data_IF_593248442609
#
_entry.id   IF_593248442609
#
_cell.length_a   1.000
_cell.length_b   1.000
_cell.length_c   1.000
_cell.angle_alpha   90.00
_cell.angle_beta   90.00
_cell.angle_gamma   90.00
#
_symmetry.space_group_name_H-M   'P 1'
#
loop_
_entity.id
_entity.type
_entity.pdbx_description
1 polymer ?
#
# COMPACT_ATOMS: atom_id res chain seq x y z
N UNK A 1 12.66 -18.80 -25.18
CA UNK A 1 13.18 -18.43 -23.46
C UNK A 1 11.92 -17.50 -23.29
N UNK A 2 10.98 -18.21 -22.51
CA UNK A 2 9.75 -17.52 -21.97
C UNK A 2 10.96 -15.68 -21.17
N UNK A 3 10.35 -15.10 -21.21
CA UNK A 3 11.39 -13.53 -20.48
C UNK A 3 10.79 -13.67 -19.39
N UNK A 4 11.47 -13.54 -18.34
CA UNK A 4 11.61 -14.01 -16.70
C UNK A 4 10.76 -12.81 -16.60
N UNK A 5 9.53 -12.88 -15.71
CA UNK A 5 8.64 -11.32 -15.85
C UNK A 5 9.37 -10.65 -14.80
N UNK A 6 9.32 -9.36 -14.59
CA UNK A 6 9.67 -8.33 -13.72
C UNK A 6 9.11 -9.05 -12.25
N UNK A 7 9.34 -8.61 -10.76
CA UNK A 7 9.45 -8.99 -9.91
C UNK A 7 8.77 -8.08 -9.23
N UNK A 8 7.24 -7.76 -8.53
CA UNK A 8 6.68 -7.06 -8.06
C UNK A 8 6.49 -7.48 -6.42
N UNK A 9 6.85 -6.87 -5.18
CA UNK A 9 6.75 -6.80 -3.83
C UNK A 9 5.49 -6.26 -3.34
N UNK A 10 4.35 -6.79 -2.63
CA UNK A 10 3.40 -6.04 -2.30
C UNK A 10 2.81 -6.14 -0.95
N UNK A 11 3.02 -5.57 -0.20
CA UNK A 11 2.56 -5.77 1.43
C UNK A 11 1.25 -5.07 1.58
N UNK A 12 0.52 -5.92 2.73
CA UNK A 12 -0.61 -5.98 2.85
C UNK A 12 -1.63 -6.54 1.70
N UNK A 13 -0.97 -7.76 1.09
CA UNK A 13 -1.68 -8.71 -0.13
C UNK A 13 -2.23 -9.40 0.04
N UNK A 14 -3.05 -9.94 1.43
CA UNK A 14 -4.05 -10.27 1.87
C UNK A 14 -5.65 -9.46 2.19
N UNK A 15 -5.82 -8.58 1.54
CA UNK A 15 -6.92 -7.91 1.31
C UNK A 15 -7.28 -6.58 0.85
N UNK A 16 -8.18 -6.20 0.09
CA UNK A 16 -8.64 -4.81 0.00
C UNK A 16 -7.62 -4.49 -1.09
N UNK A 17 -7.13 -3.52 -1.29
CA UNK A 17 -6.18 -2.61 -2.54
C UNK A 17 -5.23 -4.03 -2.67
N UNK A 18 -4.09 -4.22 -1.51
CA UNK A 18 -2.94 -5.20 -1.83
C UNK A 18 -3.59 -6.62 -2.59
N UNK A 19 -4.95 -6.98 -2.74
CA UNK A 19 -4.64 -8.63 -2.87
C UNK A 19 -5.49 -7.84 -4.09
N UNK A 20 -6.33 -6.62 -4.50
CA UNK A 20 -6.32 -6.65 -5.90
C UNK A 20 -5.48 -5.98 -6.58
N UNK A 21 -4.80 -5.80 -6.36
CA UNK A 21 -3.04 -5.24 -6.84
C UNK A 21 -2.64 -6.70 -7.08
N UNK A 22 -2.72 -7.54 -6.65
CA UNK A 22 -2.11 -9.08 -6.69
C UNK A 22 -2.71 -9.46 -7.81
N UNK A 23 -4.15 -9.42 -8.06
CA UNK A 23 -4.54 -10.28 -8.98
C UNK A 23 -4.81 -9.51 -10.66
N UNK A 24 -4.33 -8.38 -10.46
CA UNK A 24 -4.41 -6.83 -12.09
C UNK A 24 -2.91 -7.26 -11.75
N UNK A 25 -1.52 -7.81 -11.12
CA UNK A 25 -0.27 -7.34 -11.72
C UNK A 25 0.20 -9.10 -12.15
N UNK A 26 -0.72 -10.22 -11.41
CA UNK A 26 -0.62 -11.17 -11.88
C UNK A 26 -0.14 -11.77 -13.36
N UNK A 27 -0.26 -11.17 -14.23
CA UNK A 27 -0.13 -11.42 -15.65
C UNK A 27 1.05 -10.60 -16.31
N UNK A 28 1.61 -9.52 -15.47
CA UNK A 28 2.88 -9.21 -15.45
C UNK A 28 3.94 -9.53 -15.14
N UNK A 29 3.42 -9.92 -13.81
CA UNK A 29 4.90 -9.55 -12.62
C UNK A 29 4.74 -11.07 -12.33
N UNK A 30 6.05 -12.10 -11.55
CA UNK A 30 6.10 -12.70 -10.67
C UNK A 30 6.05 -12.03 -9.46
N UNK A 31 5.11 -12.78 -8.05
CA UNK A 31 4.54 -11.55 -7.34
C UNK A 31 5.40 -12.25 -6.23
N UNK A 32 5.76 -11.18 -5.22
CA UNK A 32 5.67 -11.41 -3.75
C UNK A 32 5.03 -10.84 -2.68
N UNK A 33 4.20 -11.41 -2.44
CA UNK A 33 3.31 -11.33 -1.56
C UNK A 33 3.35 -11.29 -0.02
N UNK A 34 3.15 -10.09 0.90
CA UNK A 34 3.94 -10.15 1.92
C UNK A 34 2.63 -9.62 3.16
N UNK A 35 1.99 -10.37 4.16
CA UNK A 35 1.65 -10.32 5.14
C UNK A 35 1.51 -11.05 6.65
N UNK A 36 0.18 -10.66 7.12
CA UNK A 36 0.52 -11.39 8.34
C UNK A 36 -0.64 -12.88 8.63
N UNK A 37 -1.53 -12.65 7.92
CA UNK A 37 -2.10 -14.06 7.91
C UNK A 37 -2.11 -14.84 7.16
N UNK A 38 -1.66 -16.22 7.30
CA UNK A 38 -0.55 -17.05 6.57
C UNK A 38 -1.99 -17.80 5.70
N UNK A 39 -3.16 -18.26 5.93
CA UNK A 39 -3.90 -19.01 5.21
C UNK A 39 -4.59 -18.28 4.02
N UNK A 40 -4.53 -16.91 4.31
CA UNK A 40 -5.17 -15.78 3.32
C UNK A 40 -3.78 -15.26 2.15
N UNK A 41 -2.41 -15.82 2.37
CA UNK A 41 -1.52 -15.53 1.89
C UNK A 41 -1.76 -17.01 0.91
N UNK A 42 -1.39 -18.47 1.65
CA UNK A 42 -1.76 -19.55 0.79
C UNK A 42 -2.78 -19.79 -0.14
N UNK A 43 -4.01 -19.34 0.07
CA UNK A 43 -5.35 -19.34 -0.45
C UNK A 43 -4.60 -18.23 -1.86
N UNK A 44 -4.41 -17.13 -1.35
CA UNK A 44 -4.05 -16.15 -2.19
C UNK A 44 -2.57 -17.01 -3.31
N UNK A 45 -1.76 -17.53 -2.83
CA UNK A 45 -0.77 -18.19 -3.71
C UNK A 45 -1.38 -19.68 -4.52
N UNK A 46 -1.90 -19.91 -4.14
CA UNK A 46 -2.56 -21.03 -4.84
C UNK A 46 -3.65 -20.66 -6.25
N UNK A 47 -3.88 -19.71 -5.70
CA UNK A 47 -5.20 -18.87 -6.34
C UNK A 47 -4.61 -18.10 -8.24
N UNK A 48 -3.30 -17.24 -7.10
CA UNK A 48 -2.53 -16.54 -8.83
C UNK A 48 -1.45 -17.82 -9.24
N UNK A 49 -1.10 -18.71 -8.94
CA UNK A 49 -0.21 -19.40 -9.34
C UNK A 49 -0.05 -20.37 -10.70
N UNK A 50 -1.64 -20.08 -10.89
CA UNK A 50 -1.76 -20.79 -12.28
C UNK A 50 -2.03 -19.48 -13.63
N UNK A 51 -1.25 -18.32 -13.13
CA UNK A 51 -0.97 -17.06 -13.94
C UNK A 51 0.35 -16.48 -13.98
N UNK A 52 1.21 -16.84 -12.64
CA UNK A 52 2.27 -16.44 -12.46
C UNK A 52 3.17 -17.23 -11.74
N UNK A 53 4.83 -17.17 -11.28
CA UNK A 53 5.06 -17.52 -9.84
C UNK A 53 4.87 -16.78 -8.45
N UNK A 54 4.16 -17.29 -7.77
CA UNK A 54 3.92 -16.70 -6.58
C UNK A 54 4.65 -16.87 -4.78
N UNK A 55 5.48 -16.31 -4.58
CA UNK A 55 6.13 -16.01 -3.10
C UNK A 55 5.28 -15.71 -2.54
N UNK A 56 5.28 -16.18 -1.06
CA UNK A 56 5.08 -15.56 0.25
C UNK A 56 5.95 -15.13 1.30
N UNK A 57 5.48 -14.11 1.78
CA UNK A 57 6.48 -13.97 3.31
C UNK A 57 5.34 -13.67 4.10
N UNK A 58 5.25 -14.48 5.54
CA UNK A 58 4.72 -13.88 6.23
C UNK A 58 5.96 -13.26 7.86
N UNK A 59 4.92 -11.73 7.75
CA UNK A 59 5.67 -11.31 8.66
C UNK A 59 4.64 -9.84 9.35
N UNK A 60 4.92 -9.13 9.65
CA UNK A 60 4.13 -8.16 10.31
C UNK A 60 5.10 -6.77 10.20
N UNK A 61 4.84 -5.62 9.48
CA UNK A 61 5.79 -4.62 8.70
C UNK A 61 6.04 -4.00 10.46
N UNK A 62 5.65 -3.74 11.28
CA UNK A 62 5.59 -3.11 12.63
C UNK A 62 6.97 -3.66 13.01
N UNK A 63 7.61 -4.96 12.60
CA UNK A 63 8.76 -5.65 13.35
C UNK A 63 9.99 -6.03 12.33
N UNK A 64 11.02 -4.63 11.93
CA UNK A 64 12.02 -4.22 11.90
C UNK A 64 12.87 -5.43 11.26
N UNK A 65 13.32 -6.34 12.23
CA UNK A 65 13.91 -7.42 11.95
C UNK A 65 13.27 -8.55 11.30
N UNK A 66 12.19 -8.71 11.57
CA UNK A 66 11.45 -9.35 10.59
C UNK A 66 11.41 -9.13 8.66
N UNK A 67 10.69 -8.32 8.52
CA UNK A 67 11.19 -7.34 7.48
C UNK A 67 12.41 -7.67 6.98
N UNK A 68 13.47 -7.05 7.48
CA UNK A 68 14.99 -7.46 7.00
C UNK A 68 15.56 -8.56 6.81
N UNK A 69 15.44 -9.38 7.95
CA UNK A 69 15.32 -10.95 7.44
C UNK A 69 15.26 -11.66 6.00
N UNK A 70 13.47 -11.45 6.61
CA UNK A 70 13.15 -11.89 5.37
C UNK A 70 12.80 -12.08 3.97
N UNK A 71 13.33 -10.24 3.94
CA UNK A 71 13.25 -9.45 2.41
C UNK A 71 14.85 -10.04 2.04
N UNK A 72 15.76 -9.59 2.49
CA UNK A 72 17.20 -9.79 2.60
C UNK A 72 17.45 -11.61 2.05
N UNK A 73 17.00 -12.82 2.67
CA UNK A 73 16.74 -13.97 2.40
C UNK A 73 16.12 -14.51 1.41
N UNK A 74 15.68 -13.94 0.64
CA UNK A 74 15.31 -13.94 -0.52
C UNK A 74 16.31 -14.83 -1.83
N UNK A 75 15.82 -15.89 -2.39
CA UNK A 75 16.89 -16.71 -2.82
C UNK A 75 17.33 -15.77 -4.35
N UNK A 76 18.05 -16.84 -5.48
CA UNK A 76 18.29 -15.73 -6.54
C UNK A 76 17.44 -16.10 -7.11
N UNK A 77 16.22 -16.68 -7.15
CA UNK A 77 15.01 -16.15 -8.25
C UNK A 77 14.15 -15.11 -7.81
N UNK A 78 14.02 -14.71 -6.40
CA UNK A 78 13.25 -13.64 -6.41
C UNK A 78 14.06 -12.18 -5.64
N UNK A 79 15.32 -12.36 -5.44
CA UNK A 79 16.06 -11.21 -4.69
C UNK A 79 15.92 -9.94 -5.97
N UNK A 80 15.57 -9.92 -7.22
CA UNK A 80 15.70 -8.60 -7.97
C UNK A 80 14.22 -7.80 -8.29
N UNK A 81 14.05 -7.60 -6.96
CA UNK A 81 13.07 -6.60 -6.80
C UNK A 81 12.77 -4.98 -7.91
N UNK A 82 12.20 -5.39 -8.42
CA UNK A 82 11.67 -4.22 -10.01
C UNK A 82 10.76 -3.69 -9.17
N UNK A 83 9.68 -3.95 -8.58
CA UNK A 83 8.65 -3.11 -8.09
C UNK A 83 8.36 -2.94 -6.46
N UNK A 84 8.44 -2.01 -6.27
CA UNK A 84 7.41 -2.19 -4.18
C UNK A 84 6.31 -1.61 -4.16
N UNK A 85 5.05 -1.98 -3.87
CA UNK A 85 4.32 -1.89 -3.37
C UNK A 85 3.75 -1.78 -1.98
N UNK A 86 4.23 -0.22 -1.33
CA UNK A 86 3.90 -0.18 0.14
C UNK A 86 2.37 -0.12 0.36
N UNK A 87 1.57 -0.86 0.63
CA UNK A 87 0.18 -1.03 0.51
C UNK A 87 -0.07 -1.11 2.07
N UNK A 88 1.17 -1.92 2.75
CA UNK A 88 0.26 -2.20 4.26
C UNK A 88 0.23 -1.08 4.89
N UNK A 89 -1.29 -0.57 5.28
CA UNK A 89 -1.65 0.52 6.43
C UNK A 89 -3.22 -0.20 6.85
N UNK A 90 -2.88 1.09 8.29
CA UNK A 90 -4.62 0.74 8.83
C UNK A 90 -4.98 2.25 9.21
N UNK A 91 -6.15 2.22 9.74
CA UNK A 91 -6.87 3.48 10.69
C UNK A 91 -7.13 2.44 12.14
N UNK A 92 -7.30 3.46 12.98
CA UNK A 92 -8.04 3.10 14.53
C UNK A 92 -8.39 3.89 15.02
N UNK A 93 -9.58 4.01 15.32
CA UNK A 93 -10.67 4.85 16.16
C UNK A 93 -10.96 6.20 15.02
N UNK A 94 -12.01 6.75 15.41
CA UNK A 94 -11.99 8.57 15.03
C UNK A 94 -12.73 9.09 15.97
N UNK A 95 -11.72 9.71 16.82
CA UNK A 95 -11.97 10.40 17.60
C UNK A 95 -11.24 12.01 18.19
N UNK A 96 -11.81 12.83 18.92
CA UNK A 96 -10.98 14.13 19.06
C UNK A 96 -9.98 13.31 19.64
N UNK A 97 -8.68 14.73 19.50
CA UNK A 97 -7.36 14.50 19.91
C UNK A 97 -7.22 14.26 21.74
N UNK A 98 -7.94 15.01 22.29
CA UNK A 98 -8.19 14.36 23.82
C UNK A 98 -9.15 13.54 24.69
N UNK A 99 -9.45 13.08 23.04
CA UNK A 99 -9.77 11.22 23.86
C UNK A 99 -9.57 9.83 23.28
N UNK A 100 -8.84 10.52 21.95
CA UNK A 100 -7.68 8.96 21.29
C UNK A 100 -7.09 8.47 22.31
N UNK A 101 -7.11 6.70 22.02
CA UNK A 101 -6.10 6.20 22.44
C UNK A 101 -4.56 6.26 22.28
N UNK A 102 -3.39 6.02 23.00
CA UNK A 102 -2.23 5.62 22.77
C UNK A 102 -1.72 4.84 21.36
N UNK A 103 -2.69 3.62 22.06
CA UNK A 103 -2.38 2.42 21.61
C UNK A 103 -2.51 2.62 19.96
N UNK A 104 -4.10 3.12 19.71
CA UNK A 104 -4.34 3.60 18.04
C UNK A 104 -3.89 4.57 17.63
N UNK A 105 -2.79 5.43 18.24
CA UNK A 105 -2.08 6.30 17.51
C UNK A 105 -0.93 5.16 17.18
N UNK A 106 0.05 4.48 18.25
CA UNK A 106 1.03 3.97 18.17
C UNK A 106 0.72 2.68 16.74
N UNK A 107 0.08 2.25 16.93
CA UNK A 107 -0.91 1.41 15.86
C UNK A 107 -0.88 1.64 14.45
N UNK A 108 -1.20 3.22 14.70
CA UNK A 108 -1.20 4.04 12.87
C UNK A 108 -0.17 4.04 12.23
N UNK A 109 1.34 4.86 13.35
CA UNK A 109 2.34 5.37 13.04
C UNK A 109 3.22 4.19 12.86
N UNK A 110 3.29 2.85 13.83
CA UNK A 110 3.86 1.70 13.85
C UNK A 110 3.71 1.16 12.13
N UNK A 111 2.29 1.22 11.89
CA UNK A 111 2.18 0.48 10.39
C UNK A 111 2.50 1.38 9.32
N UNK A 112 1.57 2.76 9.29
CA UNK A 112 1.60 3.63 8.20
C UNK A 112 2.52 4.03 8.01
N UNK A 113 4.23 4.62 9.33
CA UNK A 113 5.00 5.42 8.53
C UNK A 113 6.25 4.20 9.01
N UNK A 114 6.40 3.77 10.13
CA UNK A 114 7.75 3.00 10.17
C UNK A 114 7.75 1.77 9.42
N UNK A 115 6.33 0.75 9.38
CA UNK A 115 6.10 -0.20 8.76
C UNK A 115 6.58 -0.31 7.33
N UNK A 116 6.43 1.31 6.42
CA UNK A 116 6.43 1.26 5.48
C UNK A 116 8.25 1.51 5.52
N UNK A 117 8.92 2.23 5.75
CA UNK A 117 10.52 2.23 6.06
C UNK A 117 11.02 0.70 6.45
N UNK A 118 10.70 0.40 6.81
CA UNK A 118 11.14 -1.07 7.27
C UNK A 118 11.21 -1.97 6.25
N UNK A 119 10.51 -1.74 5.79
CA UNK A 119 9.57 -2.77 4.84
C UNK A 119 10.72 -2.02 3.26
N UNK A 120 10.55 -1.05 2.99
CA UNK A 120 11.52 -0.25 2.09
C UNK A 120 12.89 -0.30 2.01
N UNK A 121 13.80 -0.24 3.31
CA UNK A 121 15.07 -0.58 3.68
C UNK A 121 15.79 -1.82 2.74
N UNK A 122 15.65 -2.65 2.62
CA UNK A 122 15.86 -3.90 2.46
C UNK A 122 15.51 -3.69 0.98
N UNK A 123 14.63 -3.49 0.51
CA UNK A 123 14.79 -3.41 -0.91
C UNK A 123 15.03 -2.13 -1.82
N UNK A 124 15.17 -1.05 -0.75
CA UNK A 124 16.38 0.02 -1.24
C UNK A 124 17.63 -0.37 -2.24
N UNK A 125 18.28 -1.32 -0.48
CA UNK A 125 19.69 -2.03 -1.20
C UNK A 125 19.58 -2.71 -2.22
N UNK A 126 18.43 -3.72 -2.35
CA UNK A 126 18.70 -3.90 -3.89
C UNK A 126 18.54 -3.47 -4.96
N UNK A 127 17.24 -2.15 -4.81
CA UNK A 127 16.94 -1.18 -5.92
C UNK A 127 18.42 -0.62 -6.47
N UNK A 128 18.85 0.18 -5.60
CA UNK A 128 20.24 0.88 -5.39
C UNK A 128 21.70 0.28 -6.22
N UNK A 129 21.84 -0.62 -5.84
CA UNK A 129 22.61 -2.23 -6.23
C UNK A 129 22.38 -2.36 -7.51
N UNK A 130 21.51 -2.59 -7.90
CA UNK A 130 21.12 -2.77 -9.42
C UNK A 130 20.70 -1.46 -10.76
N UNK A 131 20.81 -0.80 -9.58
CA UNK A 131 20.12 0.92 -10.30
C UNK A 131 19.27 0.81 -11.42
N UNK A 132 18.00 0.84 -10.48
CA UNK A 132 16.53 0.53 -11.36
C UNK A 132 15.68 0.28 -9.72
N UNK A 133 14.12 0.86 -10.55
CA UNK A 133 13.98 -0.16 -9.82
C UNK A 133 12.18 0.96 -9.32
N UNK A 134 10.92 0.50 -9.18
CA UNK A 134 10.14 1.38 -8.97
C UNK A 134 9.16 1.51 -7.63
N UNK A 135 8.96 2.42 -6.81
CA UNK A 135 8.16 2.38 -5.27
C UNK A 135 7.08 2.88 -5.35
N UNK A 136 5.87 2.52 -5.17
CA UNK A 136 4.78 2.90 -5.14
C UNK A 136 3.70 2.89 -3.49
N UNK A 137 3.70 4.08 -3.11
CA UNK A 137 3.19 4.04 -1.65
C UNK A 137 2.23 4.72 -2.00
N UNK A 138 0.98 3.54 -1.44
CA UNK A 138 -0.15 3.91 -1.22
C UNK A 138 -0.16 5.05 0.21
N UNK A 139 -0.61 5.89 -0.25
CA UNK A 139 -0.78 7.36 0.43
C UNK A 139 -2.25 7.02 0.80
N UNK A 140 -2.96 8.33 0.74
CA UNK A 140 -4.37 8.67 1.04
C UNK A 140 -4.98 9.93 0.82
N UNK A 141 -5.94 10.76 0.27
CA UNK A 141 -6.76 12.28 0.15
C UNK A 141 -6.31 12.72 2.06
N UNK A 142 -6.03 11.75 2.86
CA UNK A 142 -5.94 12.03 4.65
C UNK A 142 -4.50 12.33 4.14
N UNK A 143 -3.90 12.21 3.13
CA UNK A 143 -2.27 12.76 3.40
C UNK A 143 -2.52 13.98 2.52
N UNK A 144 -3.25 14.76 2.13
CA UNK A 144 -3.25 15.58 1.46
C UNK A 144 -4.34 16.64 2.14
N UNK A 145 -5.35 16.68 3.10
CA UNK A 145 -6.17 17.10 3.56
C UNK A 145 -6.59 16.39 4.94
N UNK A 146 -6.88 17.47 6.20
CA UNK A 146 -7.36 17.17 7.38
C UNK A 146 -8.92 17.04 7.35
N UNK A 147 -9.33 16.28 7.99
CA UNK A 147 -11.00 15.80 8.35
C UNK A 147 -11.34 15.92 10.12
N UNK A 148 -11.82 16.21 10.27
CA UNK A 148 -12.40 16.22 12.05
C UNK A 148 -12.26 14.89 12.28
N UNK A 149 -11.80 14.67 13.85
CA UNK A 149 -11.16 12.93 14.59
C UNK A 149 -10.38 12.56 13.56
N UNK A 150 -9.47 12.94 12.58
CA UNK A 150 -8.82 11.75 11.65
C UNK A 150 -7.51 12.47 11.84
N UNK A 151 -7.38 13.04 13.10
CA UNK A 151 -5.71 13.54 13.78
C UNK A 151 -4.59 12.63 13.27
N UNK A 152 -4.24 11.81 14.03
CA UNK A 152 -3.00 11.05 14.24
C UNK A 152 -2.94 9.57 12.37
N UNK A 153 -4.52 9.22 12.52
CA UNK A 153 -4.84 8.64 10.58
C UNK A 153 -3.74 9.88 9.62
N UNK A 154 -4.43 11.29 9.54
CA UNK A 154 -3.94 12.17 8.50
C UNK A 154 -2.58 12.28 9.01
N UNK A 155 -2.33 12.77 10.09
CA UNK A 155 -0.46 12.97 10.14
C UNK A 155 0.00 11.88 9.85
N UNK A 156 0.25 10.83 9.83
CA UNK A 156 0.80 9.49 9.49
C UNK A 156 0.91 9.15 8.09
N UNK A 157 -0.77 9.72 7.23
CA UNK A 157 -0.51 10.28 6.18
C UNK A 157 -0.01 10.79 4.72
N UNK A 158 0.06 12.20 5.72
CA UNK A 158 1.09 13.32 5.38
C UNK A 158 2.24 12.83 5.30
N UNK A 159 2.94 12.15 6.59
CA UNK A 159 4.39 11.71 7.09
C UNK A 159 4.57 10.41 5.64
N UNK A 160 4.14 9.72 4.68
CA UNK A 160 3.69 9.01 3.79
C UNK A 160 4.28 9.83 2.59
N UNK A 161 3.43 10.90 2.69
CA UNK A 161 3.78 12.33 1.63
C UNK A 161 4.75 12.69 1.38
N UNK A 162 5.39 13.25 2.63
CA UNK A 162 6.89 13.76 3.02
C UNK A 162 7.91 12.22 2.58
N UNK A 163 7.80 11.19 2.99
CA UNK A 163 8.81 10.21 2.77
C UNK A 163 9.21 9.88 1.45
N UNK A 164 7.42 9.94 0.78
CA UNK A 164 7.78 9.84 -0.91
C UNK A 164 7.88 10.71 -1.57
N UNK A 165 8.20 12.07 -1.32
CA UNK A 165 8.75 13.07 -2.08
C UNK A 165 10.24 12.81 -1.36
N UNK A 166 10.68 12.91 -0.41
CA UNK A 166 12.23 12.68 0.22
C UNK A 166 12.78 11.14 -0.73
N UNK A 167 12.22 10.22 -0.76
CA UNK A 167 12.37 9.02 -1.70
C UNK A 167 13.07 9.27 -2.75
N UNK A 168 12.04 10.40 -3.97
CA UNK A 168 12.32 10.58 -4.88
C UNK A 168 13.25 11.33 -5.15
N UNK A 169 13.90 12.08 -4.32
CA UNK A 169 14.90 13.59 -4.21
C UNK A 169 15.75 12.40 -4.17
N UNK A 170 16.05 11.43 -3.27
CA UNK A 170 16.99 10.32 -2.73
C UNK A 170 17.96 9.74 -3.56
N UNK A 171 16.44 8.62 -4.15
CA UNK A 171 16.73 7.97 -5.61
C UNK A 171 16.81 8.28 -6.81
N UNK A 172 16.79 9.26 -7.38
CA UNK A 172 16.86 10.04 -8.70
C UNK A 172 17.98 9.50 -9.43
N UNK A 173 19.49 9.50 -8.98
CA UNK A 173 20.56 9.20 -8.90
C UNK A 173 20.91 7.91 -9.31
N UNK A 174 19.88 6.77 -8.69
CA UNK A 174 20.09 5.48 -8.89
C UNK A 174 18.56 5.00 -9.90
N UNK A 175 18.35 6.15 -10.64
CA UNK A 175 17.22 5.54 -11.81
C UNK A 175 15.99 4.60 -11.01
N UNK A 176 15.92 5.14 -10.09
CA UNK A 176 14.39 4.63 -8.88
C UNK A 176 13.45 5.33 -8.81
N UNK A 177 12.01 5.08 -9.66
CA UNK A 177 10.99 5.98 -10.02
C UNK A 177 10.50 5.44 -8.41
N UNK A 178 9.67 6.97 -8.20
CA UNK A 178 8.96 7.29 -6.59
C UNK A 178 7.39 7.63 -6.93
N UNK A 179 6.27 6.77 -6.63
CA UNK A 179 4.68 7.25 -6.79
C UNK A 179 4.34 7.22 -5.72
N UNK A 180 3.63 7.90 -5.51
CA UNK A 180 2.36 8.06 -4.89
C UNK A 180 0.73 8.14 -5.02
N UNK A 181 0.06 7.04 -4.37
CA UNK A 181 -1.32 6.62 -4.62
C UNK A 181 -2.19 7.22 -3.74
N UNK A 182 -2.61 8.12 -3.73
CA UNK A 182 -3.78 8.78 -2.56
C UNK A 182 -5.59 8.32 -3.14
N UNK A 183 -5.88 7.21 -2.47
CA UNK A 183 -7.44 6.90 -2.60
C UNK A 183 -8.43 7.89 -1.60
N UNK A 184 -9.50 8.12 -2.14
CA UNK A 184 -10.41 8.55 -1.49
C UNK A 184 -10.78 7.37 -0.37
N UNK A 185 -12.27 7.44 -0.38
CA UNK A 185 -12.96 6.67 0.10
C UNK A 185 -13.05 5.51 -0.82
N UNK A 186 -12.57 4.57 -0.41
CA UNK A 186 -12.39 2.36 -1.02
C UNK A 186 -13.43 1.84 -0.07
N UNK A 187 -13.97 1.01 -0.74
CA UNK A 187 -14.97 0.01 0.15
C UNK A 187 -13.86 -0.88 0.26
N UNK A 188 -13.60 -1.52 1.54
CA UNK A 188 -12.63 -2.49 1.43
C UNK A 188 -12.67 -3.07 3.58
N UNK A 189 -12.16 -4.19 3.64
CA UNK A 189 -11.63 -3.98 5.23
C UNK A 189 -11.31 -3.24 6.23
N UNK A 190 -10.71 -2.11 5.37
CA UNK A 190 -10.57 -0.92 6.25
C UNK A 190 -11.24 -0.36 7.20
N UNK A 191 -12.49 0.02 6.56
CA UNK A 191 -13.18 0.31 7.55
C UNK A 191 -13.76 -0.51 9.08
N UNK A 192 -13.63 -1.65 9.03
CA UNK A 192 -13.81 -3.03 10.03
C UNK A 192 -12.43 -3.09 10.87
N UNK A 193 -11.21 -2.61 10.22
CA UNK A 193 -10.41 -2.70 10.71
C UNK A 193 -10.11 -1.20 11.76
N UNK A 194 -10.94 -0.16 11.20
CA UNK A 194 -10.56 1.40 11.95
C UNK A 194 -11.81 1.43 13.01
N UNK A 195 -12.91 0.72 12.59
CA UNK A 195 -14.16 0.29 14.11
C UNK A 195 -13.64 -0.76 14.58
N UNK A 196 -12.87 -1.17 14.69
CA UNK A 196 -12.69 -2.46 15.95
C UNK A 196 -13.98 -3.30 15.34
N UNK A 197 -13.77 -4.00 14.32
CA UNK A 197 -15.25 -5.08 13.84
C UNK A 197 -16.74 -4.25 14.37
N UNK A 198 -16.87 -2.95 14.29
CA UNK A 198 -17.99 -1.97 14.36
C UNK A 198 -18.63 -2.66 12.80
N UNK A 199 -19.71 -3.13 12.77
CA UNK A 199 -20.03 -2.99 11.40
C UNK A 199 -20.70 -2.09 10.73
N UNK A 200 -22.41 -1.75 11.86
CA UNK A 200 -22.65 -0.75 11.94
C UNK A 200 -22.18 0.88 11.55
N UNK A 201 -21.18 1.35 12.04
CA UNK A 201 -19.77 2.40 11.99
C UNK A 201 -19.43 1.99 10.87
N UNK A 202 -19.17 0.86 10.20
CA UNK A 202 -17.96 0.81 8.99
C UNK A 202 -19.25 0.66 8.13
N UNK A 203 -19.82 0.31 8.33
CA UNK A 203 -21.06 0.43 6.78
C UNK A 203 -21.71 2.08 6.73
N UNK A 204 -22.06 2.66 7.74
CA UNK A 204 -22.04 4.50 7.48
C UNK A 204 -21.21 4.81 6.99
N UNK A 205 -19.70 4.57 6.83
CA UNK A 205 -18.90 5.02 6.31
C UNK A 205 -19.22 5.50 4.43
N UNK A 206 -20.11 4.63 3.80
CA UNK A 206 -20.29 4.30 2.80
C UNK A 206 -21.64 4.70 2.36
N UNK A 207 -22.73 5.07 3.10
CA UNK A 207 -24.09 5.13 3.27
C UNK A 207 -24.60 6.38 2.34
N UNK A 208 -25.03 6.09 0.70
CA UNK A 208 -25.16 6.94 0.36
C UNK A 208 -24.48 7.78 -0.95
N UNK A 209 -23.18 6.73 -0.72
CA UNK A 209 -22.17 7.03 -1.78
C UNK A 209 -21.89 5.20 -2.61
N UNK A 210 -21.74 5.65 -3.74
CA UNK A 210 -21.05 4.82 -4.59
C UNK A 210 -19.15 4.65 -4.83
N UNK A 211 -18.87 4.03 -3.88
CA UNK A 211 -17.47 4.14 -3.17
C UNK A 211 -16.22 4.06 -3.97
N UNK A 212 -15.12 3.85 -4.53
CA UNK A 212 -13.99 2.98 -4.80
C UNK A 212 -14.30 2.05 -4.33
N UNK A 213 -13.91 0.95 -5.21
CA UNK A 213 -13.41 -1.02 -4.53
C UNK A 213 -11.56 -0.93 -4.95
N UNK A 214 -11.52 -1.90 -4.08
CA UNK A 214 -10.15 -2.41 -4.23
C UNK A 214 -9.40 -2.51 -5.86
N UNK A 215 -9.95 -2.71 -6.76
CA UNK A 215 -9.91 -2.92 -8.15
C UNK A 215 -9.99 -1.79 -9.13
N UNK A 216 -10.10 -0.19 -8.39
CA UNK A 216 -10.14 1.18 -9.38
C UNK A 216 -8.73 1.19 -8.78
N UNK A 217 -8.62 1.06 -7.74
CA UNK A 217 -6.88 1.31 -6.99
C UNK A 217 -5.89 0.53 -7.99
N UNK A 218 -6.05 -0.78 -8.07
CA UNK A 218 -5.38 -1.66 -8.51
C UNK A 218 -4.89 -1.27 -10.03
N UNK A 219 -6.26 -1.25 -11.00
CA UNK A 219 -5.88 0.19 -12.16
C UNK A 219 -5.03 0.81 -12.33
N UNK A 220 -5.27 1.95 -11.30
CA UNK A 220 -4.13 2.93 -11.38
C UNK A 220 -3.22 2.19 -10.66
N UNK A 221 -2.77 1.74 -9.98
CA UNK A 221 -1.05 1.19 -9.62
C UNK A 221 -0.93 0.40 -10.85
N UNK A 222 -1.54 -0.12 -11.59
CA UNK A 222 -1.06 -0.98 -12.86
C UNK A 222 -0.70 0.24 -14.15
N UNK A 223 -1.49 1.05 -14.14
CA UNK A 223 -1.13 1.96 -15.32
C UNK A 223 0.05 2.91 -14.66
N UNK A 224 0.62 3.01 -13.59
CA UNK A 224 1.68 4.01 -13.09
C UNK A 224 2.35 3.32 -13.38
N UNK A 225 2.71 2.02 -13.40
CA UNK A 225 3.88 0.85 -13.49
C UNK A 225 4.11 0.60 -14.57
N UNK A 226 3.13 0.55 -15.83
CA UNK A 226 3.33 0.81 -16.99
C UNK A 226 3.47 1.85 -17.80
N UNK A 227 3.94 2.98 -17.38
CA UNK A 227 4.09 3.94 -18.07
C UNK A 227 5.58 3.88 -18.46
N UNK A 228 5.86 5.04 -19.65
CA UNK A 228 7.23 4.70 -20.28
C UNK A 228 8.22 4.95 -19.15
N UNK A 229 9.64 4.68 -19.45
CA UNK A 229 10.98 4.32 -18.56
C UNK A 229 10.77 5.90 -18.21
N UNK A 230 11.22 6.40 -19.14
CA UNK A 230 11.40 8.40 -18.77
C UNK A 230 10.25 8.88 -18.03
N UNK A 231 9.06 8.44 -17.80
CA UNK A 231 7.69 9.28 -16.87
C UNK A 231 7.87 8.59 -15.54
N UNK A 232 7.68 9.25 -14.83
CA UNK A 232 7.40 9.32 -12.77
C UNK A 232 5.92 10.13 -13.20
N UNK A 233 4.91 9.19 -12.75
CA UNK A 233 3.85 10.13 -11.95
C UNK A 233 4.08 9.93 -10.48
N UNK A 234 4.42 10.96 -10.26
CA UNK A 234 4.99 11.40 -9.11
C UNK A 234 3.92 11.41 -7.77
N UNK A 235 2.62 11.69 -8.12
CA UNK A 235 1.75 12.02 -7.04
C UNK A 235 0.04 11.69 -7.90
N UNK A 236 -0.88 10.80 -7.64
CA UNK A 236 -1.89 10.67 -8.35
C UNK A 236 -3.15 10.33 -7.00
N UNK A 237 -4.49 11.48 -7.03
CA UNK A 237 -5.31 11.46 -5.99
C UNK A 237 -6.39 10.94 -6.69
N UNK A 238 -7.19 9.86 -6.15
CA UNK A 238 -7.97 9.01 -6.98
C UNK A 238 -9.34 9.32 -6.15
N UNK A 239 -10.18 9.60 -6.57
CA UNK A 239 -11.53 9.97 -5.76
C UNK A 239 -13.05 9.05 -6.44
N UNK A 240 -13.80 8.99 -5.62
CA UNK A 240 -15.11 8.36 -6.07
C UNK A 240 -15.84 9.50 -6.63
N UNK A 241 -16.09 9.15 -7.59
CA UNK A 241 -17.09 10.57 -8.00
C UNK A 241 -17.47 11.21 -7.23
N UNK A 242 -18.65 10.43 -6.37
CA UNK A 242 -19.13 11.74 -5.25
C UNK A 242 -18.27 12.18 -4.37
N UNK A 243 -17.10 12.01 -4.60
CA UNK A 243 -16.54 13.10 -3.53
C UNK A 243 -15.73 14.01 -3.56
N UNK A 244 -15.75 15.19 -3.39
CA UNK A 244 -14.85 16.20 -4.06
C UNK A 244 -13.88 16.47 -2.79
N UNK A 245 -13.92 16.58 -2.09
CA UNK A 245 -12.53 16.44 -0.56
C UNK A 245 -12.86 15.19 0.46
N UNK A 246 -11.53 15.50 1.37
CA UNK A 246 -11.76 14.36 2.65
C UNK A 246 -13.03 14.49 3.54
N UNK A 247 -13.94 15.58 3.24
CA UNK A 247 -15.12 16.18 3.41
C UNK A 247 -16.29 16.59 2.98
N UNK A 248 -15.74 16.84 1.82
CA UNK A 248 -16.97 17.18 1.24
C UNK A 248 -17.85 15.51 0.32
N UNK A 249 -18.51 15.03 0.47
CA UNK A 249 -19.27 13.64 -0.44
C UNK A 249 -20.77 14.05 -0.65
N UNK A 250 -21.05 14.25 -1.60
CA UNK A 250 -22.68 13.87 -2.29
C UNK A 250 -22.90 12.35 -1.75
N UNK A 251 -24.02 12.59 -1.15
CA UNK A 251 -24.65 11.62 -0.02
C UNK A 251 -26.11 11.50 -1.25
N UNK A 252 -26.73 11.19 -1.82
CA UNK A 252 -27.60 10.49 -2.71
C UNK A 252 -28.82 10.03 -1.63
#
# INVERSE_FOLDING_TARGET
MEKNKKIALITGATSGIGESTSYELANQFSLILCGRNTDKLKELEASLSTKTKVKTLQFDVRNQQDCYEKISSLGNDWKNIDVLINNAGNAHGLDFIHEGKIEDWDMMIDTNVKGLLYVSKPVLDIMTKNNCGHIINIGSIAGKELYPKGNIYCASKFAVDAISQGMRIDLNKFNIKVSQINPGLVETNFSMVRFKDDEDKSKSVYSGVNPLVGVDVAKVISYVINCPENVNISDITVLAKSQASSTVVNRG
#
